data_IF_920269442760
#
_entry.id   IF_920269442760
#
_cell.length_a   1.000
_cell.length_b   1.000
_cell.length_c   1.000
_cell.angle_alpha   90.00
_cell.angle_beta   90.00
_cell.angle_gamma   90.00
#
_symmetry.space_group_name_H-M   'P 1'
#
loop_
_entity.id
_entity.type
_entity.pdbx_description
1 polymer ?
#
# COMPACT_ATOMS: atom_id res chain seq x y z
N UNK A 1 -0.11 43.61 -52.09
CA UNK A 1 0.33 43.24 -50.78
C UNK A 1 -1.21 43.28 -50.02
N UNK A 2 -1.72 44.08 -50.16
CA UNK A 2 -3.31 44.13 -49.29
C UNK A 2 -4.01 42.81 -49.49
N UNK A 3 -4.54 42.34 -50.71
CA UNK A 3 -5.20 41.27 -50.74
C UNK A 3 -4.29 39.89 -50.14
N UNK A 4 -2.85 39.38 -50.28
CA UNK A 4 -2.23 38.35 -49.95
C UNK A 4 -1.85 38.56 -48.28
N UNK A 5 -2.06 39.86 -47.57
CA UNK A 5 -2.41 40.27 -45.99
C UNK A 5 -3.89 39.55 -45.72
N UNK A 6 -4.57 39.84 -46.27
CA UNK A 6 -6.40 39.00 -46.27
C UNK A 6 -6.17 37.85 -46.34
N UNK A 7 -5.62 37.18 -46.95
CA UNK A 7 -5.74 35.68 -47.07
C UNK A 7 -4.77 34.84 -46.60
N UNK A 8 -3.80 35.20 -46.32
CA UNK A 8 -2.95 34.60 -44.70
C UNK A 8 -3.97 35.31 -43.36
N UNK A 9 -4.44 36.36 -43.24
CA UNK A 9 -5.07 36.20 -42.13
C UNK A 9 -7.04 35.29 -42.13
N UNK A 10 -7.28 35.20 -43.05
CA UNK A 10 -8.09 33.92 -43.28
C UNK A 10 -7.95 32.80 -43.00
N UNK A 11 -6.63 32.42 -43.31
CA UNK A 11 -6.23 31.55 -42.88
C UNK A 11 -5.65 30.82 -41.78
N UNK A 12 -5.06 32.31 -41.13
CA UNK A 12 -5.03 32.09 -39.59
C UNK A 12 -6.03 31.64 -38.50
N UNK A 13 -7.49 32.29 -39.09
CA UNK A 13 -8.66 32.20 -38.58
C UNK A 13 -8.95 30.97 -38.62
N UNK A 14 -8.70 30.01 -39.82
CA UNK A 14 -9.22 28.40 -40.01
C UNK A 14 -8.15 27.74 -38.98
N UNK A 15 -7.41 27.90 -38.04
CA UNK A 15 -6.84 27.23 -37.16
C UNK A 15 -6.89 27.60 -35.62
N UNK A 16 -7.74 28.77 -35.50
CA UNK A 16 -8.40 29.03 -34.52
C UNK A 16 -10.05 28.27 -33.79
N UNK A 17 -10.37 27.40 -35.03
CA UNK A 17 -11.78 26.65 -34.73
C UNK A 17 -11.07 25.26 -34.06
N UNK A 18 -10.13 25.23 -33.08
CA UNK A 18 -9.98 24.03 -32.60
C UNK A 18 -10.33 24.16 -30.79
N UNK A 19 -11.42 23.01 -31.50
CA UNK A 19 -11.30 22.18 -29.70
C UNK A 19 -12.72 22.59 -28.99
N UNK A 20 -14.07 22.45 -29.90
CA UNK A 20 -15.28 22.51 -29.06
C UNK A 20 -15.03 20.77 -28.83
N UNK A 21 -14.33 20.41 -27.92
CA UNK A 21 -14.32 19.40 -26.97
C UNK A 21 -15.81 19.43 -26.63
N UNK A 22 -16.83 18.19 -25.95
CA UNK A 22 -18.15 18.44 -25.18
C UNK A 22 -17.24 18.51 -23.63
N UNK A 23 -17.47 19.50 -23.67
CA UNK A 23 -17.41 20.19 -22.26
C UNK A 23 -18.71 19.83 -21.51
N UNK A 24 -18.64 18.36 -20.85
CA UNK A 24 -19.85 18.15 -19.90
C UNK A 24 -19.61 19.13 -18.46
N UNK A 25 -20.58 20.36 -18.23
CA UNK A 25 -20.74 20.84 -17.13
C UNK A 25 -20.47 20.38 -16.11
N UNK A 26 -19.75 20.60 -15.04
CA UNK A 26 -19.16 19.45 -13.62
C UNK A 26 -20.83 18.84 -13.16
N UNK A 27 -21.65 20.00 -12.79
CA UNK A 27 -22.82 19.86 -12.21
C UNK A 27 -24.38 18.84 -13.08
N UNK A 28 -23.81 18.44 -14.36
CA UNK A 28 -23.92 16.70 -14.91
C UNK A 28 -23.81 15.87 -14.93
N UNK A 29 -22.24 16.02 -14.12
CA UNK A 29 -21.51 14.47 -14.02
C UNK A 29 -21.30 14.03 -12.39
N UNK A 30 -21.79 12.78 -12.19
CA UNK A 30 -21.64 11.93 -10.79
C UNK A 30 -19.74 11.59 -11.00
N UNK A 31 -19.14 12.13 -10.04
CA UNK A 31 -18.09 12.04 -10.05
C UNK A 31 -17.70 11.19 -9.04
N UNK A 32 -16.98 9.83 -9.51
CA UNK A 32 -16.59 8.67 -8.40
C UNK A 32 -15.52 9.23 -7.86
N UNK A 33 -15.49 9.07 -6.52
CA UNK A 33 -14.24 9.01 -6.03
C UNK A 33 -14.07 8.05 -5.17
N UNK A 34 -15.17 6.98 -5.20
CA UNK A 34 -14.39 5.51 -5.07
C UNK A 34 -15.41 4.69 -5.58
N UNK A 35 -14.21 3.60 -5.83
CA UNK A 35 -14.82 2.30 -6.62
C UNK A 35 -14.69 1.00 -5.67
N UNK A 36 -15.40 -0.05 -5.68
CA UNK A 36 -15.38 -0.94 -4.83
C UNK A 36 -15.36 -2.29 -5.51
N UNK A 37 -15.28 -3.26 -5.58
CA UNK A 37 -14.77 -4.38 -5.85
C UNK A 37 -15.29 -5.76 -4.79
N UNK A 38 -16.68 -6.56 -4.80
CA UNK A 38 -16.58 -7.77 -4.38
C UNK A 38 -17.36 -8.67 -4.76
N UNK A 39 -17.38 -9.88 -4.21
CA UNK A 39 -18.37 -11.18 -4.96
C UNK A 39 -19.59 -11.47 -3.89
N UNK A 40 -20.44 -11.88 -4.77
CA UNK A 40 -21.37 -13.17 -3.72
C UNK A 40 -20.82 -13.96 -3.21
N UNK A 41 -21.65 -14.71 -2.09
CA UNK A 41 -21.11 -15.33 -0.96
C UNK A 41 -21.66 -17.28 -1.35
N UNK A 42 -22.44 -17.10 -2.81
CA UNK A 42 -22.94 -18.48 -3.95
C UNK A 42 -22.84 -17.91 -4.73
N UNK A 43 -21.62 -18.69 -5.94
CA UNK A 43 -21.71 -18.64 -7.51
C UNK A 43 -20.45 -17.81 -8.24
N UNK A 44 -20.41 -18.74 -8.79
CA UNK A 44 -19.23 -18.15 -9.43
C UNK A 44 -19.90 -17.05 -11.07
N UNK A 45 -19.37 -16.00 -11.21
CA UNK A 45 -19.36 -14.83 -11.55
C UNK A 45 -20.19 -14.00 -11.79
N UNK A 46 -20.05 -13.34 -10.67
CA UNK A 46 -21.31 -12.21 -10.50
C UNK A 46 -20.12 -11.68 -9.31
N UNK A 47 -19.87 -10.32 -9.89
CA UNK A 47 -19.09 -9.38 -9.51
C UNK A 47 -20.37 -8.14 -8.79
N UNK A 48 -19.32 -7.95 -7.63
CA UNK A 48 -20.49 -6.60 -7.19
C UNK A 48 -19.15 -5.51 -7.35
N UNK A 49 -20.10 -4.38 -7.53
CA UNK A 49 -19.05 -3.25 -7.64
C UNK A 49 -20.33 -2.28 -7.22
N UNK A 50 -19.25 -1.19 -6.11
CA UNK A 50 -19.61 -0.41 -5.34
C UNK A 50 -19.11 1.04 -6.32
N UNK A 51 -19.84 2.09 -6.15
CA UNK A 51 -19.59 3.48 -6.41
C UNK A 51 -20.11 4.45 -5.40
N UNK A 52 -19.03 5.56 -5.16
CA UNK A 52 -19.59 6.55 -4.37
C UNK A 52 -19.01 7.71 -4.91
N UNK A 53 -19.84 9.01 -5.08
CA UNK A 53 -20.06 10.56 -5.33
C UNK A 53 -20.59 10.83 -4.73
N UNK A 54 -19.90 12.34 -4.03
CA UNK A 54 -20.37 13.22 -3.45
C UNK A 54 -21.64 14.17 -3.61
N UNK A 55 -22.17 14.50 -3.15
CA UNK A 55 -23.26 15.36 -3.09
C UNK A 55 -22.74 16.92 -3.07
N UNK A 56 -23.07 17.57 -3.79
CA UNK A 56 -22.66 19.07 -3.60
C UNK A 56 -23.47 19.91 -2.93
N UNK A 57 -24.80 19.16 -2.57
CA UNK A 57 -25.66 20.39 -1.91
C UNK A 57 -25.57 20.72 -0.80
N UNK A 58 -25.64 21.88 -0.44
CA UNK A 58 -25.21 21.86 1.36
C UNK A 58 -26.20 21.49 1.91
N UNK A 59 -27.37 21.54 1.80
CA UNK A 59 -29.24 21.06 2.62
C UNK A 59 -29.09 19.66 2.72
N UNK A 60 -28.16 18.76 2.17
CA UNK A 60 -28.08 17.47 3.06
C UNK A 60 -27.22 17.05 3.77
N UNK A 61 -28.15 16.17 4.71
CA UNK A 61 -27.27 15.74 5.80
C UNK A 61 -26.02 14.42 5.30
N UNK A 62 -26.23 13.60 4.38
CA UNK A 62 -25.62 12.74 3.59
C UNK A 62 -25.07 13.22 2.71
N UNK A 63 -23.35 13.53 2.61
CA UNK A 63 -22.83 14.38 1.76
C UNK A 63 -22.10 13.89 0.41
N UNK A 64 -22.53 12.24 0.70
CA UNK A 64 -22.50 11.61 -0.42
C UNK A 64 -23.49 10.29 -1.06
N UNK A 65 -23.42 9.75 -1.91
CA UNK A 65 -24.06 8.97 -2.83
C UNK A 65 -22.96 7.54 -2.83
N UNK A 66 -24.35 6.52 -2.70
CA UNK A 66 -23.91 5.18 -3.26
C UNK A 66 -24.49 4.52 -3.63
N UNK A 67 -23.83 3.86 -4.60
CA UNK A 67 -24.59 3.03 -5.70
C UNK A 67 -23.84 1.59 -5.90
N UNK A 68 -24.98 0.28 -5.94
CA UNK A 68 -24.31 -1.29 -6.22
C UNK A 68 -24.98 -1.66 -7.71
N UNK A 69 -24.39 -2.46 -8.22
CA UNK A 69 -24.46 -3.16 -9.27
C UNK A 69 -23.83 -4.54 -8.98
N UNK A 70 -24.80 -5.38 -9.59
CA UNK A 70 -24.15 -6.89 -9.65
C UNK A 70 -24.11 -7.08 -11.10
N UNK A 71 -22.90 -7.35 -11.40
CA UNK A 71 -22.32 -7.60 -12.85
C UNK A 71 -21.74 -8.79 -13.46
N UNK A 72 -21.31 -8.43 -14.56
CA UNK A 72 -20.25 -9.59 -15.22
C UNK A 72 -18.88 -8.61 -15.47
N UNK A 73 -19.03 -7.16 -16.04
CA UNK A 73 -17.47 -6.56 -15.95
C UNK A 73 -17.93 -5.19 -15.47
N UNK A 74 -17.04 -4.60 -14.76
CA UNK A 74 -16.84 -3.03 -14.90
C UNK A 74 -17.52 -2.15 -15.66
N UNK A 75 -17.98 -2.15 -16.82
CA UNK A 75 -18.30 -1.60 -17.70
C UNK A 75 -19.71 -1.40 -17.70
N UNK A 76 -20.22 -2.53 -17.57
CA UNK A 76 -21.56 -2.81 -16.69
C UNK A 76 -21.83 -2.63 -16.03
N UNK A 77 -21.44 -2.55 -14.64
CA UNK A 77 -21.51 -1.65 -13.21
C UNK A 77 -21.43 0.27 -14.04
N UNK A 78 -20.66 0.44 -14.77
CA UNK A 78 -20.73 2.01 -15.22
C UNK A 78 -22.24 2.32 -15.79
N UNK A 79 -22.46 1.17 -17.11
CA UNK A 79 -24.06 1.55 -17.31
C UNK A 79 -25.12 1.75 -16.73
N UNK A 80 -24.94 0.22 -15.72
CA UNK A 80 -26.21 0.79 -14.72
C UNK A 80 -25.95 1.66 -13.52
N UNK A 81 -25.06 2.55 -12.94
CA UNK A 81 -24.82 4.18 -12.58
C UNK A 81 -25.35 5.23 -13.20
N UNK A 82 -25.24 4.92 -14.52
CA UNK A 82 -25.57 6.06 -15.27
C UNK A 82 -27.17 6.10 -15.46
N UNK A 83 -27.76 4.91 -15.39
CA UNK A 83 -29.37 4.62 -15.52
C UNK A 83 -29.89 5.30 -13.81
N UNK A 84 -29.18 5.17 -12.79
CA UNK A 84 -29.59 5.75 -11.74
C UNK A 84 -28.61 6.43 -10.94
N UNK A 85 -28.01 7.38 -11.64
CA UNK A 85 -27.49 8.98 -11.26
C UNK A 85 -27.72 9.73 -11.59
N UNK A 86 -27.92 10.67 -11.03
CA UNK A 86 -28.61 12.45 -11.58
C UNK A 86 -27.69 13.37 -12.63
N UNK A 87 -26.19 12.13 -12.39
CA UNK A 87 -25.26 12.75 -13.95
C UNK A 87 -24.67 11.91 -14.38
N UNK A 88 -23.86 11.87 -15.39
CA UNK A 88 -22.99 10.92 -15.86
C UNK A 88 -22.00 10.65 -15.12
N UNK A 89 -21.67 9.47 -14.99
CA UNK A 89 -20.29 9.06 -13.84
C UNK A 89 -19.59 9.06 -14.65
N UNK A 90 -18.54 9.70 -13.75
CA UNK A 90 -17.50 10.54 -14.18
C UNK A 90 -15.87 9.46 -13.47
N UNK A 91 -14.78 8.83 -13.87
CA UNK A 91 -14.42 8.21 -12.94
C UNK A 91 -12.58 9.21 -12.86
N UNK A 92 -12.56 10.09 -13.46
CA UNK A 92 -11.66 11.04 -13.30
C UNK A 92 -10.59 11.46 -12.32
N UNK A 93 -11.70 11.59 -11.66
CA UNK A 93 -11.14 12.02 -10.42
C UNK A 93 -10.97 10.89 -9.16
N UNK A 94 -11.58 9.87 -9.38
CA UNK A 94 -11.44 8.59 -8.63
C UNK A 94 -10.07 8.77 -7.85
N UNK A 95 -10.80 8.13 -6.41
CA UNK A 95 -9.34 8.36 -5.28
C UNK A 95 -9.22 7.25 -4.57
N UNK A 96 -10.01 6.20 -4.84
CA UNK A 96 -9.92 4.90 -4.27
C UNK A 96 -10.67 4.08 -4.87
N UNK A 97 -9.56 2.73 -5.07
CA UNK A 97 -10.11 1.82 -5.49
C UNK A 97 -9.89 0.50 -4.64
N UNK A 98 -11.46 -0.08 -4.02
CA UNK A 98 -11.03 -1.21 -2.46
C UNK A 98 -11.59 -2.39 -3.51
N UNK A 99 -11.21 -3.55 -3.21
CA UNK A 99 -11.22 -4.96 -3.04
C UNK A 99 -11.36 -5.70 -1.70
N UNK A 100 -12.32 -5.87 -1.53
CA UNK A 100 -12.28 -7.08 -0.64
C UNK A 100 -11.62 -8.72 -0.62
N UNK A 101 -10.48 -8.87 0.59
CA UNK A 101 -10.05 -9.80 0.45
C UNK A 101 -10.44 -11.65 0.10
N UNK A 102 -12.21 -11.06 0.39
CA UNK A 102 -12.82 -12.57 -0.49
C UNK A 102 -12.41 -12.13 -2.00
N UNK A 103 -12.61 -11.21 -2.58
CA UNK A 103 -12.30 -10.93 -3.87
C UNK A 103 -11.33 -11.25 -4.44
N UNK A 104 -10.20 -10.88 -3.98
CA UNK A 104 -8.46 -10.92 -4.19
C UNK A 104 -8.29 -12.14 -4.32
N UNK A 105 -9.03 -12.93 -3.58
CA UNK A 105 -8.93 -14.75 -3.27
C UNK A 105 -9.19 -14.91 -4.09
N UNK A 106 -10.19 -15.01 -5.12
CA UNK A 106 -11.24 -15.83 -5.65
C UNK A 106 -10.55 -15.09 -7.05
N UNK A 107 -11.08 -13.78 -7.36
CA UNK A 107 -10.67 -13.25 -9.03
C UNK A 107 -9.14 -12.81 -9.23
N UNK A 108 -8.38 -11.64 -8.22
CA UNK A 108 -7.40 -11.38 -8.56
C UNK A 108 -8.16 -9.90 -8.90
N UNK A 109 -7.38 -8.46 -8.93
CA UNK A 109 -7.21 -7.75 -9.09
C UNK A 109 -7.33 -7.24 -10.61
N UNK A 110 -5.84 -7.60 -11.17
CA UNK A 110 -5.92 -7.38 -12.67
C UNK A 110 -7.04 -7.32 -13.65
N UNK A 111 -7.74 -8.59 -13.39
CA UNK A 111 -8.46 -9.02 -14.90
C UNK A 111 -9.75 -7.95 -14.90
N UNK A 112 -10.01 -6.71 -13.81
CA UNK A 112 -10.86 -6.26 -13.47
C UNK A 112 -10.24 -4.67 -13.67
N UNK A 113 -9.27 -4.27 -13.36
CA UNK A 113 -8.41 -3.10 -13.90
C UNK A 113 -8.27 -2.51 -15.08
N UNK A 114 -8.41 -3.17 -16.40
CA UNK A 114 -8.37 -2.93 -17.56
C UNK A 114 -9.17 -1.66 -18.15
N UNK A 115 -10.27 -1.69 -18.11
CA UNK A 115 -11.13 -0.58 -18.01
C UNK A 115 -10.67 0.91 -17.65
N UNK A 116 -9.94 0.81 -16.92
CA UNK A 116 -9.24 1.78 -16.28
C UNK A 116 -7.68 2.36 -16.62
N UNK A 117 -6.76 1.35 -17.41
CA UNK A 117 -5.68 1.09 -18.28
C UNK A 117 -5.80 2.02 -19.31
N UNK A 118 -7.24 1.16 -19.95
CA UNK A 118 -7.78 2.21 -21.49
C UNK A 118 -8.08 3.25 -21.25
N UNK A 119 -8.66 4.48 -20.41
CA UNK A 119 -9.03 5.04 -20.23
C UNK A 119 -7.97 6.56 -19.97
N UNK A 120 -7.93 7.30 -21.22
CA UNK A 120 -7.05 7.85 -21.18
C UNK A 120 -7.06 9.29 -20.31
N UNK A 121 -8.49 9.37 -19.65
CA UNK A 121 -8.82 10.18 -18.88
C UNK A 121 -8.26 10.47 -17.19
N UNK A 122 -8.29 9.02 -17.01
CA UNK A 122 -7.55 8.04 -15.48
C UNK A 122 -6.14 8.36 -15.17
N UNK A 123 -6.00 9.44 -14.24
CA UNK A 123 -4.85 9.74 -13.72
C UNK A 123 -3.81 9.02 -13.42
N UNK A 124 -3.81 7.32 -13.03
CA UNK A 124 -2.96 6.43 -12.03
C UNK A 124 -2.90 6.51 -11.07
N UNK A 125 -3.41 7.60 -10.30
CA UNK A 125 -3.22 8.68 -9.02
C UNK A 125 -3.97 7.93 -7.43
N UNK A 126 -5.09 6.94 -7.99
CA UNK A 126 -6.11 6.10 -7.04
C UNK A 126 -5.17 5.51 -6.52
N UNK A 127 -5.47 4.81 -5.35
CA UNK A 127 -5.24 4.39 -4.36
C UNK A 127 -5.64 2.72 -4.39
N UNK A 128 -4.63 1.76 -4.31
CA UNK A 128 -5.35 0.40 -4.55
C UNK A 128 -5.47 -0.02 -2.59
N UNK A 129 -6.83 -0.43 -2.36
CA UNK A 129 -6.39 -0.67 -0.99
C UNK A 129 -7.75 -2.28 -0.67
N UNK A 130 -7.22 -3.38 0.01
CA UNK A 130 -7.85 -4.01 0.55
C UNK A 130 -8.45 -4.22 1.62
N UNK A 131 -9.63 -4.55 1.42
CA UNK A 131 -11.02 -4.60 2.74
C UNK A 131 -11.03 -6.07 3.33
N UNK A 132 -10.20 -5.75 4.94
CA UNK A 132 -10.49 -7.22 4.96
C UNK A 132 -12.39 -7.66 6.13
N UNK A 133 -12.77 -7.99 4.91
CA UNK A 133 -14.25 -8.25 5.36
C UNK A 133 -15.10 -7.53 3.92
N UNK A 134 -16.70 -7.62 4.04
CA UNK A 134 -16.95 -7.09 2.71
C UNK A 134 -17.16 -5.97 2.50
N UNK A 135 -17.26 -5.06 1.24
CA UNK A 135 -17.33 -3.93 0.89
C UNK A 135 -18.15 -3.09 1.60
N UNK A 136 -19.61 -3.94 1.61
CA UNK A 136 -20.56 -2.82 2.05
C UNK A 136 -21.12 -2.55 3.64
N UNK A 137 -20.09 -2.74 4.04
CA UNK A 137 -19.37 -3.17 5.59
C UNK A 137 -18.70 -1.28 5.99
N UNK A 138 -18.17 -1.12 4.92
CA UNK A 138 -17.34 0.35 4.74
C UNK A 138 -18.44 1.08 3.72
N UNK A 139 -19.16 1.13 2.91
CA UNK A 139 -19.74 2.16 2.19
C UNK A 139 -21.18 2.47 3.25
N UNK A 140 -21.74 1.65 3.11
CA UNK A 140 -22.84 1.82 3.66
C UNK A 140 -23.07 2.44 5.57
N UNK A 141 -21.67 1.89 6.12
CA UNK A 141 -22.05 2.63 7.34
C UNK A 141 -21.82 4.04 7.80
N UNK A 142 -22.51 4.40 8.56
CA UNK A 142 -22.52 5.62 8.82
C UNK A 142 -21.53 5.81 10.03
N UNK A 143 -20.35 6.47 9.55
CA UNK A 143 -19.16 7.06 11.00
C UNK A 143 -19.49 8.42 11.21
N UNK A 144 -20.27 8.46 12.63
CA UNK A 144 -20.12 9.59 13.40
C UNK A 144 -19.17 10.68 13.29
N UNK A 145 -19.10 11.53 13.25
CA UNK A 145 -18.42 12.56 13.47
C UNK A 145 -16.98 12.44 12.87
N UNK A 146 -17.06 11.80 12.13
CA UNK A 146 -16.43 11.58 10.73
C UNK A 146 -16.52 12.64 9.44
N UNK A 147 -15.19 12.79 8.91
CA UNK A 147 -15.24 13.38 7.11
C UNK A 147 -16.26 12.58 6.70
N UNK A 148 -16.75 13.21 5.25
CA UNK A 148 -17.68 12.23 4.53
C UNK A 148 -16.83 11.19 3.97
N UNK A 149 -17.26 9.85 3.29
CA UNK A 149 -16.25 8.70 3.50
C UNK A 149 -15.20 8.57 2.54
N UNK A 150 -15.43 9.26 1.54
CA UNK A 150 -14.43 9.50 0.44
C UNK A 150 -12.98 10.40 1.46
N UNK A 151 -12.98 11.32 1.20
CA UNK A 151 -12.07 12.28 2.48
C UNK A 151 -11.77 11.40 3.77
N UNK A 152 -12.32 10.72 4.65
CA UNK A 152 -12.35 10.21 5.84
C UNK A 152 -11.36 9.02 5.13
N UNK A 153 -11.66 8.36 4.17
CA UNK A 153 -10.69 7.06 3.79
C UNK A 153 -9.32 7.32 3.09
N UNK A 154 -9.32 8.65 2.26
CA UNK A 154 -8.43 9.32 1.69
C UNK A 154 -6.97 9.45 3.20
N UNK A 155 -7.94 10.28 3.89
CA UNK A 155 -6.72 11.09 4.84
C UNK A 155 -6.76 9.59 5.91
N UNK A 156 -7.33 8.71 6.55
CA UNK A 156 -6.71 7.69 7.20
C UNK A 156 -5.47 6.98 6.43
N UNK A 157 -5.67 6.49 5.03
CA UNK A 157 -4.54 6.25 4.55
C UNK A 157 -3.14 6.80 4.11
N UNK A 158 -3.36 8.25 4.26
CA UNK A 158 -2.27 9.09 3.80
C UNK A 158 -1.38 9.15 5.05
N UNK A 159 -2.45 9.38 5.93
CA UNK A 159 -1.62 9.56 7.58
C UNK A 159 -1.03 8.01 8.12
N UNK A 160 -1.37 7.15 7.45
CA UNK A 160 -0.97 5.81 7.66
C UNK A 160 0.09 5.54 6.52
N UNK A 161 0.35 5.65 5.67
CA UNK A 161 1.11 6.11 4.98
C UNK A 161 2.82 7.09 5.29
N UNK A 162 2.49 8.13 5.93
CA UNK A 162 3.14 8.87 6.62
C UNK A 162 4.01 7.98 7.91
N UNK A 163 2.97 7.78 8.45
CA UNK A 163 3.46 6.88 10.37
C UNK A 163 4.34 5.06 9.51
N UNK A 164 4.42 4.87 8.03
CA UNK A 164 4.85 3.60 8.13
C UNK A 164 3.88 2.43 8.53
N UNK A 165 2.87 2.73 8.35
CA UNK A 165 2.04 1.53 8.80
C UNK A 165 1.13 0.84 7.77
N UNK A 166 1.53 1.15 6.63
CA UNK A 166 0.52 0.53 5.41
C UNK A 166 1.72 0.66 4.08
N UNK A 167 1.81 -0.35 3.25
CA UNK A 167 2.33 -0.34 2.25
C UNK A 167 1.42 0.53 1.48
N UNK A 168 1.97 1.79 0.80
CA UNK A 168 0.74 2.74 0.00
C UNK A 168 1.40 2.52 -1.41
N UNK A 169 0.65 2.40 -2.67
CA UNK A 169 0.26 1.66 -3.52
C UNK A 169 -0.42 2.50 -4.93
N UNK A 170 -0.35 3.36 -5.64
CA UNK A 170 -1.12 3.96 -6.29
C UNK A 170 -1.57 2.85 -7.67
N UNK A 171 -2.70 3.27 -8.35
CA UNK A 171 -3.20 2.48 -9.45
C UNK A 171 -1.74 2.15 -10.64
N UNK A 172 -1.22 3.19 -10.81
CA UNK A 172 0.03 3.10 -11.50
C UNK A 172 1.38 2.07 -11.04
N UNK A 173 1.71 2.47 -9.73
CA UNK A 173 2.12 1.49 -8.92
C UNK A 173 2.02 0.06 -9.18
N UNK A 174 1.16 0.15 -8.98
CA UNK A 174 0.27 -1.46 -8.64
C UNK A 174 0.63 -2.15 -10.51
N UNK A 175 0.19 -1.20 -11.33
CA UNK A 175 0.92 -2.00 -12.83
C UNK A 175 1.95 -2.01 -12.91
N UNK A 176 2.40 -1.13 -12.30
CA UNK A 176 4.29 -1.65 -12.10
C UNK A 176 4.61 -2.44 -12.00
N UNK A 177 4.40 -2.66 -10.79
CA UNK A 177 4.47 -4.24 -9.65
C UNK A 177 4.21 -5.73 -10.63
N UNK A 178 2.86 -5.59 -10.93
CA UNK A 178 2.38 -6.64 -11.84
C UNK A 178 3.19 -7.05 -13.10
N UNK A 179 3.45 -5.91 -13.63
CA UNK A 179 4.07 -6.47 -15.29
C UNK A 179 5.65 -6.53 -14.94
N UNK A 180 6.05 -5.71 -13.58
CA UNK A 180 7.40 -6.27 -13.64
C UNK A 180 7.79 -7.52 -12.85
N UNK A 181 8.64 -8.36 -13.38
CA UNK A 181 8.39 -10.17 -13.33
C UNK A 181 9.86 -9.84 -11.91
N UNK A 182 10.46 -8.94 -11.68
CA UNK A 182 11.10 -9.30 -10.61
C UNK A 182 10.74 -8.64 -8.79
N UNK A 183 9.25 -8.22 -9.14
CA UNK A 183 8.58 -7.88 -7.31
C UNK A 183 7.39 -8.56 -7.59
N UNK A 184 6.48 -8.59 -6.06
CA UNK A 184 5.11 -8.73 -6.27
C UNK A 184 4.44 -7.70 -5.36
N UNK A 185 3.23 -7.35 -5.85
CA UNK A 185 2.82 -6.25 -5.35
C UNK A 185 2.19 -6.29 -3.64
N UNK A 186 2.31 -4.94 -2.61
CA UNK A 186 1.62 -4.91 -1.69
C UNK A 186 0.95 -3.82 -1.75
N UNK A 187 -0.38 -4.11 -1.12
CA UNK A 187 -1.61 -2.53 -1.33
C UNK A 187 -1.59 -2.10 0.31
N UNK A 188 -2.36 -1.33 0.70
CA UNK A 188 -2.99 -0.95 1.78
C UNK A 188 -4.33 -2.16 2.37
N UNK A 189 -3.89 -2.24 3.61
CA UNK A 189 -5.00 -3.01 3.62
C UNK A 189 -5.80 -2.49 5.20
N UNK A 190 -6.93 -2.71 5.45
CA UNK A 190 -8.30 -1.28 5.87
C UNK A 190 -9.27 -2.64 6.67
N UNK A 191 -9.66 -2.19 7.97
CA UNK A 191 -10.86 -3.09 8.31
C UNK A 191 -12.09 -2.29 8.99
N UNK A 192 -13.25 -2.60 8.96
CA UNK A 192 -14.38 -1.77 9.81
C UNK A 192 -13.87 -2.45 11.39
N UNK A 193 -13.70 -1.23 11.93
CA UNK A 193 -13.83 -1.57 13.62
C UNK A 193 -15.13 -1.07 14.47
N UNK A 194 -15.04 -0.88 15.27
CA UNK A 194 -16.68 -0.80 16.29
C UNK A 194 -17.23 0.09 15.78
N UNK A 195 -16.56 1.42 15.60
CA UNK A 195 -16.79 3.04 15.90
C UNK A 195 -15.89 3.28 14.23
N UNK A 196 -15.01 2.72 14.10
CA UNK A 196 -13.98 3.43 12.63
C UNK A 196 -13.49 2.40 11.92
N UNK A 197 -12.71 3.12 10.79
CA UNK A 197 -12.22 2.14 10.03
C UNK A 197 -10.58 2.15 10.40
N UNK A 198 -10.30 0.74 10.79
CA UNK A 198 -8.87 0.83 11.35
C UNK A 198 -8.00 0.24 10.15
N UNK A 199 -6.88 0.87 9.56
CA UNK A 199 -5.23 0.63 8.66
C UNK A 199 -5.02 -0.64 9.84
N UNK A 200 -4.81 -1.97 9.14
CA UNK A 200 -4.67 -3.06 9.45
C UNK A 200 -2.51 -3.44 9.31
N UNK A 201 -2.54 -2.79 8.20
CA UNK A 201 -1.18 -3.31 7.81
C UNK A 201 -1.12 -2.98 6.03
N UNK A 202 -0.39 -4.11 6.00
CA UNK A 202 -0.68 -4.28 4.11
C UNK A 202 -0.63 -5.51 4.01
N UNK A 203 -1.57 -5.70 2.86
CA UNK A 203 -2.25 -7.21 1.50
C UNK A 203 -0.94 -7.48 0.74
N UNK A 204 -0.65 -7.99 0.65
CA UNK A 204 1.00 -8.68 -0.31
C UNK A 204 -0.31 -10.07 -1.30
N UNK A 205 -0.03 -9.69 -2.70
CA UNK A 205 -0.45 -10.27 -3.78
C UNK A 205 0.46 -11.11 -4.70
N UNK A 206 -0.12 -11.25 -5.46
CA UNK A 206 0.74 -12.04 -6.75
C UNK A 206 0.62 -11.11 -8.02
N UNK A 207 1.36 -11.08 -8.73
CA UNK A 207 1.67 -10.80 -10.01
C UNK A 207 -0.25 -10.51 -10.95
N UNK A 208 -0.99 -11.63 -10.26
CA UNK A 208 -1.62 -11.22 -10.96
C UNK A 208 -3.23 -10.45 -9.99
N UNK A 209 -2.55 -9.63 -8.80
CA UNK A 209 -3.62 -9.34 -7.68
C UNK A 209 -4.14 -10.15 -7.05
N UNK A 210 -3.60 -11.29 -6.90
CA UNK A 210 -4.36 -12.51 -6.07
C UNK A 210 -3.91 -12.27 -4.40
N UNK A 211 -4.99 -11.84 -3.72
CA UNK A 211 -4.81 -12.02 -2.40
C UNK A 211 -3.41 -13.29 -1.80
N UNK A 212 -2.75 -13.56 -0.89
CA UNK A 212 -1.98 -14.19 -0.69
C UNK A 212 -1.91 -14.49 1.29
N UNK A 213 -1.68 -13.24 1.86
CA UNK A 213 -1.58 -12.80 3.20
C UNK A 213 -1.29 -11.04 3.44
N UNK A 214 -1.58 -11.40 4.97
CA UNK A 214 -1.77 -9.62 5.05
C UNK A 214 -0.07 -9.95 6.23
N UNK A 215 0.12 -8.42 6.41
CA UNK A 215 1.38 -7.70 7.49
C UNK A 215 0.46 -6.73 7.97
N UNK A 216 0.98 -7.11 9.27
CA UNK A 216 0.58 -6.01 10.57
C UNK A 216 1.27 -4.61 10.08
N UNK A 217 1.16 -3.47 10.75
CA UNK A 217 1.64 -2.04 11.23
C UNK A 217 3.21 -2.22 11.17
N UNK A 218 3.39 -3.22 12.16
CA UNK A 218 5.05 -3.43 12.61
C UNK A 218 5.94 -4.29 11.51
N UNK A 219 5.00 -5.03 10.59
CA UNK A 219 5.42 -5.47 9.87
C UNK A 219 5.64 -5.23 8.49
N UNK A 220 4.74 -4.02 7.92
CA UNK A 220 4.45 -2.91 7.52
C UNK A 220 5.54 -2.37 7.07
N UNK A 221 6.05 -1.67 8.30
CA UNK A 221 7.08 -0.57 8.76
C UNK A 221 8.58 -1.25 8.31
N UNK A 222 8.53 -2.34 8.55
CA UNK A 222 10.02 -3.18 8.55
C UNK A 222 9.95 -3.63 6.57
N UNK A 223 8.95 -4.18 6.39
CA UNK A 223 8.98 -4.03 4.62
C UNK A 223 9.17 -2.77 3.85
N UNK A 224 8.48 -1.81 4.35
CA UNK A 224 9.45 -0.13 3.75
C UNK A 224 10.73 0.41 4.30
N UNK A 225 10.65 -0.57 5.29
CA UNK A 225 12.73 -0.03 5.77
C UNK A 225 13.22 -1.04 4.68
N UNK A 226 12.80 -2.42 4.14
CA UNK A 226 14.11 -3.50 3.32
C UNK A 226 13.52 -2.74 2.02
N UNK A 227 12.83 -2.31 2.03
CA UNK A 227 12.14 -1.59 0.13
C UNK A 227 12.92 -0.33 0.27
N UNK A 228 13.12 0.53 0.86
CA UNK A 228 14.09 1.74 1.18
C UNK A 228 13.10 2.72 0.71
N UNK A 229 11.88 2.77 0.97
CA UNK A 229 10.63 3.19 1.04
C UNK A 229 10.07 4.01 2.43
N UNK A 230 10.89 3.75 3.54
CA UNK A 230 9.99 4.62 4.66
C UNK A 230 10.41 6.07 4.83
N UNK A 231 9.10 6.69 4.89
CA UNK A 231 9.26 7.97 5.96
C UNK A 231 9.82 8.02 7.23
N UNK A 232 11.29 8.81 6.96
CA UNK A 232 11.95 8.89 8.41
C UNK A 232 11.67 10.01 8.91
N UNK A 233 10.60 10.03 10.29
CA UNK A 233 11.74 8.76 11.32
C UNK A 233 10.89 8.08 11.00
N UNK A 234 10.81 7.12 11.65
CA UNK A 234 10.46 5.58 11.68
C UNK A 234 10.09 5.08 12.86
N UNK A 235 8.58 5.05 14.04
CA UNK A 235 9.11 4.42 15.48
C UNK A 235 8.62 2.98 14.96
N UNK A 236 9.60 2.23 16.17
CA UNK A 236 9.35 0.93 15.99
C UNK A 236 9.72 0.80 17.92
N UNK A 237 8.20 -0.13 18.15
CA UNK A 237 8.63 -0.81 18.98
C UNK A 237 8.87 -2.38 19.22
N UNK A 238 9.80 -2.47 19.99
CA UNK A 238 10.27 -3.92 20.00
C UNK A 238 10.60 -4.78 20.95
N UNK A 239 9.80 -5.96 20.79
CA UNK A 239 9.57 -6.88 22.34
C UNK A 239 11.30 -7.34 22.67
N UNK A 240 11.58 -7.05 24.14
CA UNK A 240 12.77 -7.37 24.90
C UNK A 240 12.28 -8.44 25.20
N UNK A 241 12.76 -10.01 25.35
CA UNK A 241 12.67 -11.18 26.45
C UNK A 241 13.10 -10.83 27.82
N UNK A 242 12.25 -11.04 28.53
CA UNK A 242 11.98 -10.62 29.89
C UNK A 242 13.70 -11.16 30.91
N UNK A 243 13.90 -12.11 30.37
CA UNK A 243 15.47 -12.58 30.86
C UNK A 243 15.93 -11.95 30.39
N UNK A 244 16.42 -10.84 29.64
CA UNK A 244 17.80 -10.15 29.04
C UNK A 244 17.78 -8.74 29.70
N UNK A 245 16.68 -8.20 30.64
CA UNK A 245 16.60 -7.29 31.60
C UNK A 245 16.03 -7.48 32.91
N UNK A 246 16.65 -6.24 33.74
CA UNK A 246 16.32 -6.27 35.22
C UNK A 246 14.74 -5.79 35.59
N UNK A 247 13.94 -6.06 35.23
CA UNK A 247 12.19 -5.92 35.27
C UNK A 247 11.36 -5.42 36.55
N UNK A 248 11.81 -4.18 36.66
CA UNK A 248 10.77 -3.75 37.85
C UNK A 248 9.58 -3.50 37.33
N UNK A 249 8.84 -3.41 36.21
CA UNK A 249 7.83 -2.47 35.32
C UNK A 249 6.33 -3.28 35.47
N UNK A 250 5.61 -2.53 35.90
CA UNK A 250 4.16 -2.73 35.83
C UNK A 250 3.38 -3.01 34.33
N UNK A 251 4.46 -2.59 33.69
CA UNK A 251 3.82 -2.77 31.70
C UNK A 251 4.47 -3.46 31.08
N UNK A 252 4.64 -5.07 31.42
CA UNK A 252 4.90 -6.11 30.52
C UNK A 252 3.64 -6.25 30.08
N UNK A 253 3.65 -7.15 29.08
CA UNK A 253 2.88 -8.07 28.36
C UNK A 253 2.26 -9.06 29.29
N UNK A 254 1.08 -9.78 28.65
CA UNK A 254 1.12 -11.05 29.37
C UNK A 254 2.11 -12.55 29.21
N UNK A 255 2.78 -12.10 28.87
CA UNK A 255 3.77 -12.68 28.76
C UNK A 255 4.83 -12.87 29.70
N UNK A 256 4.85 -11.82 29.48
CA UNK A 256 5.73 -10.87 31.14
C UNK A 256 6.91 -10.37 30.44
N UNK A 257 7.21 -10.18 28.70
CA UNK A 257 7.99 -9.30 28.35
C UNK A 257 8.04 -7.76 28.09
N UNK A 258 9.12 -7.16 28.11
CA UNK A 258 9.45 -5.86 28.22
C UNK A 258 9.50 -5.05 27.02
N UNK A 259 9.87 -3.89 26.44
CA UNK A 259 9.50 -3.17 25.13
C UNK A 259 10.30 -1.96 25.70
N UNK A 260 11.02 -2.00 24.31
CA UNK A 260 11.87 -0.64 23.86
C UNK A 260 11.30 0.00 22.59
N UNK A 261 10.90 1.09 22.66
CA UNK A 261 10.31 1.76 21.53
C UNK A 261 11.43 2.85 21.18
N UNK A 262 12.29 2.91 19.48
CA UNK A 262 13.16 3.03 18.86
C UNK A 262 12.73 4.27 17.97
N UNK A 263 13.22 5.64 17.41
CA UNK A 263 13.04 6.53 16.09
C UNK A 263 14.00 5.70 15.12
N UNK A 264 14.05 5.52 14.09
CA UNK A 264 14.56 5.26 13.57
C UNK A 264 14.99 7.00 12.48
N UNK A 265 16.28 7.39 12.83
CA UNK A 265 16.27 8.82 12.57
C UNK A 265 17.09 8.68 11.15
N UNK A 266 17.70 7.94 10.54
CA UNK A 266 18.26 7.58 9.26
C UNK A 266 18.64 5.96 9.20
N UNK A 267 18.73 5.61 7.93
CA UNK A 267 18.96 4.10 7.86
C UNK A 267 19.78 4.24 5.95
N UNK A 268 21.03 3.47 6.20
CA UNK A 268 21.55 3.47 5.20
C UNK A 268 21.04 1.91 4.59
N UNK A 269 21.05 1.61 3.76
CA UNK A 269 20.48 -0.39 2.79
C UNK A 269 21.85 -0.58 1.71
N UNK A 270 22.47 -1.39 2.07
CA UNK A 270 23.43 -1.97 0.84
C UNK A 270 23.34 -3.58 0.65
N UNK A 271 23.32 -3.97 -0.54
CA UNK A 271 22.66 -5.26 -0.81
C UNK A 271 23.63 -5.79 -1.87
N UNK A 272 24.02 -6.95 -1.50
CA UNK A 272 25.14 -7.59 -2.45
C UNK A 272 24.32 -8.99 -2.67
N UNK A 273 24.65 -9.30 -4.00
CA UNK A 273 23.77 -10.48 -4.45
C UNK A 273 25.09 -11.38 -5.29
N UNK A 274 24.53 -12.71 -5.11
CA UNK A 274 25.34 -14.10 -6.02
C UNK A 274 24.26 -14.87 -6.28
N UNK A 275 25.11 -15.80 -6.93
CA UNK A 275 24.12 -17.08 -7.42
C UNK A 275 25.46 -18.68 -6.96
N UNK A 276 24.90 -19.62 -6.18
CA UNK A 276 25.87 -20.67 -5.87
C UNK A 276 24.84 -21.80 -5.38
N UNK A 277 24.97 -22.75 -5.77
CA UNK A 277 24.57 -23.86 -5.75
C UNK A 277 22.87 -24.12 -6.07
N UNK A 278 22.75 -23.21 -7.49
CA UNK A 278 21.40 -23.11 -7.67
C UNK A 278 20.73 -22.12 -7.39
N UNK A 279 21.05 -21.21 -6.67
CA UNK A 279 20.12 -20.54 -5.26
C UNK A 279 20.68 -19.16 -5.54
N UNK A 280 19.61 -18.28 -5.76
CA UNK A 280 20.15 -16.22 -5.43
C UNK A 280 20.37 -16.39 -4.21
N UNK A 281 21.43 -15.82 -3.16
CA UNK A 281 21.88 -15.18 -2.33
C UNK A 281 21.91 -13.97 -2.42
N UNK A 282 21.35 -13.44 -1.09
CA UNK A 282 21.15 -11.59 -1.12
C UNK A 282 21.73 -11.42 0.50
N UNK A 283 22.97 -10.70 0.60
CA UNK A 283 23.18 -10.36 1.40
C UNK A 283 22.78 -8.53 1.86
N UNK A 284 21.94 -8.10 2.86
CA UNK A 284 21.73 -6.95 2.67
C UNK A 284 22.09 -6.30 4.49
N UNK A 285 23.02 -5.35 4.37
CA UNK A 285 23.27 -4.63 5.04
C UNK A 285 22.85 -3.57 5.79
N UNK A 286 22.09 -2.97 6.54
CA UNK A 286 21.48 -1.72 7.12
C UNK A 286 22.05 -1.09 8.42
N UNK A 287 22.23 -0.45 8.04
CA UNK A 287 22.94 1.16 9.61
C UNK A 287 22.06 1.55 9.52
N UNK A 288 21.51 1.49 11.08
CA UNK A 288 20.10 2.64 11.58
C UNK A 288 21.29 3.73 12.40
N UNK A 289 20.71 4.57 12.38
CA UNK A 289 20.73 5.63 13.54
C UNK A 289 19.57 5.72 14.35
N UNK A 290 19.56 5.32 15.39
CA UNK A 290 18.03 5.52 15.97
C UNK A 290 18.62 6.54 17.13
N UNK A 291 17.22 7.32 18.11
CA UNK A 291 17.00 7.60 19.18
C UNK A 291 16.10 6.50 20.10
N UNK A 292 16.21 6.65 21.18
CA UNK A 292 15.72 5.54 22.11
C UNK A 292 14.59 6.27 22.79
N UNK A 293 13.00 6.50 22.54
CA UNK A 293 12.17 6.92 23.03
C UNK A 293 11.21 6.16 24.26
N UNK A 294 11.42 5.30 24.53
CA UNK A 294 10.72 4.36 25.74
C UNK A 294 11.56 3.38 25.89
N UNK A 295 11.78 3.02 27.43
CA UNK A 295 11.69 1.88 27.71
C UNK A 295 10.89 1.48 28.89
N UNK A 296 10.44 -0.28 28.62
CA UNK A 296 9.12 -0.69 29.77
C UNK A 296 10.01 -1.06 30.79
N UNK A 297 11.46 -1.07 30.96
CA UNK A 297 12.33 -1.65 32.01
C UNK A 297 13.44 -0.27 32.63
N UNK A 298 14.21 -0.39 33.54
CA UNK A 298 14.47 0.47 34.32
C UNK A 298 16.21 -0.16 33.89
N UNK A 299 16.72 1.21 33.05
CA UNK A 299 18.11 1.35 32.67
C UNK A 299 18.47 2.42 32.13
N UNK A 300 19.70 2.70 33.03
CA UNK A 300 20.18 3.77 32.39
C UNK A 300 21.28 4.07 31.36
N UNK A 301 20.74 4.03 29.74
CA UNK A 301 20.89 3.96 28.85
C UNK A 301 22.57 4.64 28.32
N UNK A 302 22.79 5.21 29.66
CA UNK A 302 24.05 6.00 29.16
C UNK A 302 25.07 5.03 29.42
N UNK A 303 25.06 4.33 30.66
CA UNK A 303 25.96 3.17 30.85
C UNK A 303 25.62 2.36 30.38
N UNK A 304 24.39 1.65 30.20
CA UNK A 304 23.56 0.65 29.47
C UNK A 304 23.74 0.56 28.15
N UNK A 305 24.00 1.36 27.57
CA UNK A 305 24.31 1.56 25.59
C UNK A 305 24.98 0.63 25.04
N UNK A 306 25.85 -0.03 25.47
CA UNK A 306 26.10 -1.37 24.90
C UNK A 306 25.41 -2.65 25.07
N UNK A 307 24.95 -2.78 26.06
CA UNK A 307 23.70 -4.14 26.18
C UNK A 307 22.60 -3.34 25.30
N UNK A 308 22.09 -2.45 25.31
CA UNK A 308 20.91 -2.09 24.94
C UNK A 308 21.01 -1.37 23.41
N UNK A 309 21.77 -1.54 22.91
CA UNK A 309 22.32 -1.65 21.65
C UNK A 309 22.50 -2.91 20.90
N UNK A 310 22.67 -3.54 21.83
CA UNK A 310 22.96 -5.53 21.47
C UNK A 310 21.52 -6.08 21.44
N UNK A 311 20.62 -5.77 22.15
CA UNK A 311 19.30 -6.14 22.46
C UNK A 311 18.78 -5.57 21.33
N UNK A 312 18.81 -4.69 21.01
CA UNK A 312 17.65 -3.39 19.69
C UNK A 312 18.14 -4.74 18.25
N UNK A 313 19.80 -4.65 18.42
CA UNK A 313 20.06 -5.40 17.17
C UNK A 313 19.64 -7.10 17.09
N UNK A 314 19.83 -7.51 17.96
CA UNK A 314 19.46 -8.68 18.20
C UNK A 314 18.21 -8.85 17.64
N UNK A 315 17.27 -8.31 18.43
CA UNK A 315 15.16 -8.27 18.38
C UNK A 315 15.49 -7.63 16.56
N UNK A 316 15.97 -6.57 16.14
CA UNK A 316 15.69 -5.91 14.77
C UNK A 316 16.30 -7.35 13.97
N UNK A 317 16.98 -7.51 13.93
CA UNK A 317 17.78 -9.06 13.08
C UNK A 317 16.58 -10.42 13.17
N UNK A 318 16.34 -10.19 14.34
CA UNK A 318 15.71 -11.77 14.19
C UNK A 318 14.28 -11.08 13.06
N UNK A 319 13.27 -9.97 13.61
CA UNK A 319 12.44 -9.46 12.84
C UNK A 319 12.37 -9.66 11.80
N UNK A 320 13.31 -8.90 11.30
CA UNK A 320 13.86 -9.04 9.82
C UNK A 320 13.81 -10.02 9.35
N UNK A 321 14.87 -10.94 9.16
CA UNK A 321 14.74 -12.27 8.79
C UNK A 321 13.74 -13.01 8.66
N UNK A 322 12.82 -12.95 10.26
CA UNK A 322 11.92 -13.66 10.06
C UNK A 322 10.45 -13.22 9.11
N UNK A 323 10.66 -11.89 9.18
CA UNK A 323 9.45 -11.38 8.08
C UNK A 323 9.69 -11.96 6.29
N UNK A 324 11.12 -11.97 5.94
CA UNK A 324 11.34 -12.23 4.98
C UNK A 324 11.33 -13.86 4.89
N UNK A 325 11.91 -14.81 6.06
CA UNK A 325 11.31 -16.03 5.80
C UNK A 325 9.54 -16.59 5.92
N UNK A 326 8.83 -15.10 6.64
CA UNK A 326 7.65 -15.42 6.36
C UNK A 326 7.29 -15.16 4.88
N UNK A 327 7.53 -14.39 4.36
CA UNK A 327 6.75 -13.91 2.80
C UNK A 327 7.55 -14.70 1.62
N UNK A 328 8.40 -15.59 1.79
CA UNK A 328 9.38 -16.32 1.25
C UNK A 328 8.35 -17.87 1.39
N UNK A 329 7.94 -18.20 1.94
CA UNK A 329 7.06 -19.15 2.07
C UNK A 329 5.73 -19.47 1.63
N UNK A 330 5.26 -17.32 1.22
CA UNK A 330 4.14 -17.77 0.30
C UNK A 330 4.30 -17.28 -0.81
N UNK A 331 5.68 -17.84 -1.54
CA UNK A 331 6.09 -17.39 -2.71
C UNK A 331 6.18 -16.13 -3.39
N UNK A 332 6.21 -14.76 -2.40
CA UNK A 332 6.01 -13.75 -2.56
C UNK A 332 7.27 -13.03 -2.45
N UNK A 333 7.44 -11.97 -3.65
CA UNK A 333 9.17 -11.13 -3.70
C UNK A 333 7.86 -9.29 -3.25
N UNK A 334 7.99 -8.89 -2.25
CA UNK A 334 7.31 -7.67 -2.18
C UNK A 334 8.59 -6.62 -2.05
N UNK A 335 9.67 -7.35 -1.75
CA UNK A 335 10.97 -6.44 -1.58
C UNK A 335 11.73 -5.68 -3.10
N UNK A 336 11.83 -6.80 -4.07
CA UNK A 336 12.04 -6.38 -5.42
C UNK A 336 13.61 -6.73 -5.35
N UNK A 337 13.73 -8.15 -4.66
CA UNK A 337 15.12 -8.81 -4.98
C UNK A 337 15.36 -9.31 -6.26
N UNK A 338 14.22 -9.45 -7.06
CA UNK A 338 14.11 -9.78 -8.67
C UNK A 338 14.59 -8.80 -9.16
N UNK A 339 14.70 -7.15 -8.66
CA UNK A 339 15.50 -6.55 -9.89
C UNK A 339 16.86 -6.57 -9.33
N UNK A 340 17.26 -7.24 -8.36
CA UNK A 340 18.89 -7.00 -7.86
C UNK A 340 19.41 -8.24 -8.98
N UNK A 341 18.17 -9.01 -8.68
CA UNK A 341 18.93 -10.57 -9.52
C UNK A 341 18.95 -10.51 -10.95
N UNK A 342 18.13 -9.67 -11.44
CA UNK A 342 18.35 -8.94 -13.06
C UNK A 342 19.23 -8.32 -13.24
N UNK A 343 19.43 -7.44 -12.59
CA UNK A 343 20.52 -6.39 -12.74
C UNK A 343 22.35 -7.07 -12.83
N UNK A 344 22.19 -7.88 -11.60
CA UNK A 344 23.81 -8.61 -11.20
C UNK A 344 23.68 -9.91 -11.53
N UNK A 345 22.44 -10.75 -11.85
CA UNK A 345 22.72 -11.87 -12.26
C UNK A 345 22.04 -12.57 -13.35
N UNK A 346 22.20 -11.62 -14.33
CA UNK A 346 21.26 -11.92 -15.47
C UNK A 346 20.95 -12.94 -15.95
N UNK A 347 21.85 -13.58 -16.40
CA UNK A 347 21.84 -14.95 -16.79
C UNK A 347 21.02 -16.10 -16.56
N UNK A 348 21.17 -16.49 -14.60
CA UNK A 348 20.47 -17.17 -13.96
C UNK A 348 19.08 -16.88 -13.70
N UNK A 349 19.01 -15.15 -13.99
CA UNK A 349 17.64 -14.71 -13.72
C UNK A 349 16.91 -14.83 -14.80
N UNK A 350 17.26 -14.98 -16.24
CA UNK A 350 16.52 -14.74 -17.36
C UNK A 350 16.10 -16.02 -17.39
N UNK A 351 16.68 -17.36 -16.31
CA UNK A 351 16.10 -18.46 -16.85
C UNK A 351 14.77 -18.91 -16.05
N UNK A 352 15.00 -18.06 -14.88
CA UNK A 352 14.13 -18.42 -13.69
C UNK A 352 12.36 -16.79 -13.56
N UNK A 353 12.74 -15.85 -14.74
CA UNK A 353 11.80 -14.50 -14.65
C UNK A 353 10.40 -14.99 -14.48
N UNK A 354 9.66 -15.68 -15.44
CA UNK A 354 8.61 -15.94 -15.45
C UNK A 354 7.83 -16.89 -14.13
N UNK A 355 8.83 -17.52 -13.32
CA UNK A 355 8.36 -17.46 -12.37
C UNK A 355 9.37 -17.35 -11.25
N UNK A 356 9.86 -15.70 -11.28
CA UNK A 356 10.92 -15.70 -10.02
C UNK A 356 10.25 -15.67 -8.49
N UNK A 357 9.42 -15.75 -8.10
CA UNK A 357 8.45 -15.93 -6.76
C UNK A 357 9.04 -17.15 -6.72
N UNK A 358 8.52 -18.67 -7.38
CA UNK A 358 8.96 -19.76 -6.69
C UNK A 358 10.42 -20.10 -6.64
N UNK A 359 11.86 -18.97 -7.22
CA UNK A 359 12.44 -19.06 -7.36
C UNK A 359 13.57 -18.13 -6.13
N UNK A 360 12.47 -17.39 -5.51
CA UNK A 360 12.96 -16.25 -4.43
C UNK A 360 12.47 -17.07 -3.32
N UNK A 361 11.34 -18.18 -3.01
CA UNK A 361 11.00 -18.77 -1.88
C UNK A 361 12.17 -20.00 -1.64
N UNK A 362 13.44 -20.10 -2.50
CA UNK A 362 14.43 -20.96 -2.02
C UNK A 362 16.02 -20.28 -2.59
N UNK A 363 15.38 -18.44 -2.37
CA UNK A 363 16.60 -18.09 -2.19
C UNK A 363 16.99 -17.84 -1.21
N UNK A 364 19.12 -17.83 -0.61
CA UNK A 364 18.90 -17.80 0.87
C UNK A 364 19.24 -15.87 0.77
N UNK A 365 18.44 -15.50 2.00
CA UNK A 365 18.50 -13.93 2.30
C UNK A 365 18.82 -13.56 3.70
N UNK A 366 19.90 -12.81 3.82
CA UNK A 366 20.14 -12.72 5.03
C UNK A 366 20.70 -11.37 5.33
N UNK A 367 19.88 -10.51 6.50
CA UNK A 367 19.84 -9.38 6.77
C UNK A 367 20.83 -8.97 8.09
N UNK A 368 21.89 -7.91 8.01
CA UNK A 368 22.41 -7.82 9.17
C UNK A 368 22.54 -6.39 9.77
N UNK A 369 21.37 -6.28 10.52
CA UNK A 369 21.13 -4.34 11.21
C UNK A 369 22.43 -4.10 11.91
N UNK A 370 22.90 -3.06 11.86
CA UNK A 370 23.93 -2.53 12.69
C UNK A 370 22.87 -1.06 13.49
N UNK A 371 23.34 -0.72 14.58
CA UNK A 371 22.67 -0.28 15.28
C UNK A 371 23.56 1.25 15.77
N UNK A 372 23.14 2.38 15.42
CA UNK A 372 23.68 3.57 16.21
C UNK A 372 23.21 4.01 17.02
N UNK A 373 23.00 4.15 18.02
CA UNK A 373 22.36 5.25 19.19
C UNK A 373 22.88 6.47 19.43
N UNK A 374 21.96 7.76 18.40
CA UNK A 374 22.24 9.29 18.33
C UNK A 374 22.12 9.82 19.83
N UNK A 375 21.04 9.86 20.19
CA UNK A 375 19.90 10.44 21.48
C UNK A 375 19.43 9.42 22.27
N UNK A 376 19.24 9.45 23.65
CA UNK A 376 18.41 8.94 24.63
C UNK A 376 17.31 10.04 25.46
N UNK A 377 16.63 10.52 24.41
CA UNK A 377 15.40 11.26 24.61
C UNK A 377 15.66 12.76 25.45
N UNK A 378 15.03 13.43 25.96
CA UNK A 378 15.30 14.89 27.05
C UNK A 378 15.50 14.22 28.48
N UNK A 379 14.77 13.44 28.75
CA UNK A 379 14.82 13.25 30.11
C UNK A 379 16.19 11.71 30.49
N UNK A 380 16.79 12.63 31.16
CA UNK A 380 18.01 11.51 31.86
C UNK A 380 17.44 10.12 33.17
#
# INVERSE_FOLDING_TARGET
MRRFIFTIFCFLITFLTGCGGDRLDLEKQSISLIYGFDTKAKGKGKLIVYHVNPIFNEDVEKKYETHEATVHTPREAKAIFNSSSSGLVSTEKLQLILFSTKFLKQEGAMPYLDVWYRDPKNTGNMRMVAVDGPISSIIYNNFKDKPALPEYLTDLINTNKLYNRTAFTTFHEFHRQTFNKGITPAISEIKKGKKDILVTGSALLTSRGIYKMSLNRYESALLLLLQKKANIPVSLTLKIPSNSVESNSHLKDTDGDDFVTINVLSMDRDIHTGYNDNHFKFNIAMNFKVSVSELTFNMDIDKGRKKITSLITKQLNKDLNDLIHKIQKQQLDPFGFGDYARAFQYKEWKTVEDDWPSAFSKANVKVAPTIKILENGIIK
#
